data_IF_999799821558
#
_entry.id   IF_999799821558
#
_cell.length_a   1.000
_cell.length_b   1.000
_cell.length_c   1.000
_cell.angle_alpha   90.00
_cell.angle_beta   90.00
_cell.angle_gamma   90.00
#
_symmetry.space_group_name_H-M   'P 1'
#
loop_
_entity.id
_entity.type
_entity.pdbx_description
1 polymer ?
#
# COMPACT_ATOMS: atom_id res chain seq x y z
N UNK A 1 2.18 -27.40 -13.33
CA UNK A 1 0.90 -26.60 -12.50
C UNK A 1 1.07 -25.81 -11.48
N UNK A 2 1.74 -26.90 -10.58
CA UNK A 2 1.98 -26.17 -9.16
C UNK A 2 2.66 -25.07 -9.08
N UNK A 3 3.80 -24.42 -10.27
CA UNK A 3 4.46 -23.31 -10.38
C UNK A 3 4.01 -22.53 -10.92
N UNK A 4 3.09 -22.42 -11.82
CA UNK A 4 2.40 -21.45 -12.20
C UNK A 4 1.38 -20.78 -11.36
N UNK A 5 0.68 -21.56 -10.70
CA UNK A 5 -0.18 -20.91 -9.56
C UNK A 5 0.28 -19.68 -8.49
N UNK A 6 2.02 -20.52 -8.08
CA UNK A 6 2.42 -19.91 -7.20
C UNK A 6 3.28 -18.43 -8.18
N UNK A 7 3.41 -18.45 -9.63
CA UNK A 7 3.53 -17.03 -10.05
C UNK A 7 2.50 -16.20 -10.09
N UNK A 8 1.21 -16.48 -10.29
CA UNK A 8 0.04 -15.91 -10.54
C UNK A 8 -0.16 -14.87 -8.86
N UNK A 9 -0.03 -15.98 -7.90
CA UNK A 9 -0.36 -15.09 -6.46
C UNK A 9 0.99 -13.71 -6.36
N UNK A 10 1.95 -14.45 -7.13
CA UNK A 10 3.25 -13.29 -6.74
C UNK A 10 2.89 -11.97 -7.77
N UNK A 11 1.99 -12.46 -8.96
CA UNK A 11 1.96 -11.43 -9.72
C UNK A 11 0.89 -10.53 -9.18
N UNK A 12 0.06 -11.25 -8.49
CA UNK A 12 -1.05 -10.19 -7.93
C UNK A 12 -0.75 -9.12 -6.96
N UNK A 13 0.12 -9.71 -6.01
CA UNK A 13 1.11 -9.29 -4.93
C UNK A 13 1.63 -8.34 -5.33
N UNK A 14 2.17 -8.45 -6.46
CA UNK A 14 3.32 -7.23 -7.24
C UNK A 14 2.38 -6.12 -8.12
N UNK A 15 1.07 -6.53 -8.52
CA UNK A 15 0.26 -5.84 -8.76
C UNK A 15 -0.74 -4.33 -7.99
N UNK A 16 -0.98 -5.16 -6.42
CA UNK A 16 -0.96 -4.45 -5.75
C UNK A 16 -0.07 -3.18 -4.90
N UNK A 17 1.04 -3.59 -5.25
CA UNK A 17 2.08 -2.97 -4.74
C UNK A 17 2.33 -1.91 -5.83
N UNK A 18 2.16 -1.82 -6.89
CA UNK A 18 2.43 -1.05 -8.21
C UNK A 18 1.11 -0.19 -8.45
N UNK A 19 0.11 -0.29 -8.19
CA UNK A 19 -1.37 0.12 -7.84
C UNK A 19 -0.69 1.50 -6.55
N UNK A 20 -0.01 1.10 -5.76
CA UNK A 20 0.49 2.11 -4.44
C UNK A 20 1.65 2.73 -5.19
N UNK A 21 2.05 2.83 -6.28
CA UNK A 21 3.41 3.68 -6.82
C UNK A 21 3.07 4.87 -7.68
N UNK A 22 3.96 5.81 -8.17
CA UNK A 22 3.45 6.58 -8.64
C UNK A 22 3.51 6.56 -10.11
N UNK A 23 3.75 5.60 -10.59
CA UNK A 23 3.02 4.90 -11.93
C UNK A 23 2.98 3.68 -11.56
N UNK A 24 1.79 2.70 -12.43
CA UNK A 24 0.67 1.94 -12.59
C UNK A 24 1.57 1.17 -13.49
N UNK A 25 2.76 -0.09 -13.71
CA UNK A 25 3.09 -0.95 -14.85
C UNK A 25 2.61 -2.39 -14.38
N UNK A 26 2.29 -3.04 -15.46
CA UNK A 26 2.43 -4.41 -15.61
C UNK A 26 2.99 -5.01 -16.68
N UNK A 27 4.67 -5.61 -16.31
CA UNK A 27 5.01 -6.77 -16.63
C UNK A 27 4.69 -7.86 -17.43
N UNK A 28 3.56 -8.43 -16.93
CA UNK A 28 2.60 -9.38 -17.87
C UNK A 28 1.10 -8.82 -17.81
N UNK A 29 0.75 -8.67 -19.11
CA UNK A 29 -0.76 -8.05 -19.17
C UNK A 29 -1.80 -9.03 -18.09
N UNK A 30 -2.53 -8.64 -17.66
CA UNK A 30 -3.55 -9.44 -16.50
C UNK A 30 -4.42 -10.05 -17.45
N UNK A 31 -4.95 -10.10 -18.87
CA UNK A 31 -5.78 -11.27 -19.63
C UNK A 31 -4.70 -12.65 -20.28
N UNK A 32 -3.54 -12.69 -20.04
CA UNK A 32 -2.88 -13.19 -20.10
C UNK A 32 -3.14 -14.73 -18.94
N UNK A 33 -3.46 -14.39 -17.94
CA UNK A 33 -4.09 -15.24 -16.81
C UNK A 33 -5.67 -15.46 -17.19
N UNK A 34 -6.41 -16.21 -15.74
CA UNK A 34 -7.67 -16.37 -15.79
C UNK A 34 -8.28 -15.14 -15.42
N UNK A 35 -9.77 -15.27 -15.54
CA UNK A 35 -10.43 -14.13 -15.36
C UNK A 35 -10.64 -13.46 -13.65
N UNK A 36 -10.55 -13.96 -12.62
CA UNK A 36 -9.99 -14.02 -11.49
C UNK A 36 -8.69 -12.66 -11.45
N UNK A 37 -7.56 -12.75 -12.40
CA UNK A 37 -6.79 -12.03 -11.86
C UNK A 37 -7.29 -10.63 -12.96
N UNK A 38 -7.85 -10.48 -13.53
CA UNK A 38 -8.49 -9.83 -14.48
C UNK A 38 -9.04 -8.61 -13.88
N UNK A 39 -10.08 -9.27 -12.83
CA UNK A 39 -11.10 -8.61 -11.90
C UNK A 39 -10.37 -8.00 -10.79
N UNK A 40 -9.14 -8.98 -10.51
CA UNK A 40 -8.58 -8.41 -9.44
C UNK A 40 -7.88 -6.93 -9.65
N UNK A 41 -7.26 -6.96 -11.41
CA UNK A 41 -6.40 -5.97 -11.45
C UNK A 41 -7.26 -4.83 -12.64
N UNK A 42 -8.69 -4.87 -12.95
CA UNK A 42 -9.19 -3.84 -12.53
C UNK A 42 -9.75 -3.19 -11.49
N UNK A 43 -9.39 -3.99 -10.18
CA UNK A 43 -10.23 -3.47 -8.95
C UNK A 43 -8.93 -2.51 -8.33
N UNK A 44 -7.60 -2.67 -8.82
CA UNK A 44 -6.42 -2.15 -8.51
C UNK A 44 -6.16 -1.04 -9.38
N UNK A 45 -6.58 -0.89 -10.66
CA UNK A 45 -6.37 0.10 -11.74
C UNK A 45 -7.62 1.34 -11.25
N UNK A 46 -8.82 1.06 -11.23
CA UNK A 46 -9.62 1.95 -10.59
C UNK A 46 -9.53 2.32 -9.10
N UNK A 47 -8.56 1.93 -7.91
CA UNK A 47 -8.48 2.14 -6.80
C UNK A 47 -7.08 3.40 -7.23
N UNK A 48 -6.02 3.14 -8.10
CA UNK A 48 -4.97 3.37 -8.59
C UNK A 48 -5.16 4.86 -9.00
N UNK A 49 -6.61 4.64 -9.96
CA UNK A 49 -7.04 5.97 -10.54
C UNK A 49 -7.89 7.06 -9.73
N UNK A 50 -8.60 6.52 -8.73
CA UNK A 50 -9.27 7.29 -8.00
C UNK A 50 -8.77 7.76 -6.39
N UNK A 51 -7.58 7.02 -6.10
CA UNK A 51 -7.07 6.86 -4.88
C UNK A 51 -5.44 7.72 -5.65
N UNK A 52 -4.92 6.82 -5.88
CA UNK A 52 -3.32 7.18 -6.05
C UNK A 52 -2.75 8.22 -7.12
N UNK A 53 -3.08 7.97 -8.20
CA UNK A 53 -3.26 8.94 -9.23
C UNK A 53 -2.76 11.16 -8.95
N UNK A 54 -4.26 10.30 -8.21
CA UNK A 54 -4.75 11.98 -8.06
C UNK A 54 -3.80 12.41 -6.87
N UNK A 55 -3.41 11.95 -5.72
CA UNK A 55 -2.71 12.14 -4.71
C UNK A 55 -1.44 12.35 -5.47
N UNK A 56 -0.42 11.85 -5.94
CA UNK A 56 0.55 11.85 -6.71
C UNK A 56 0.96 12.67 -7.58
N UNK A 57 -0.18 13.52 -8.32
CA UNK A 57 0.11 14.76 -8.97
C UNK A 57 -0.09 15.65 -8.11
N UNK A 58 -0.91 16.13 -6.84
CA UNK A 58 -0.82 16.85 -6.25
C UNK A 58 0.91 16.99 -5.81
N UNK A 59 1.00 15.82 -4.93
CA UNK A 59 2.17 15.63 -4.63
C UNK A 59 3.69 16.17 -5.40
N UNK A 60 3.58 15.92 -6.47
CA UNK A 60 4.07 16.01 -7.85
C UNK A 60 4.22 17.63 -8.05
N UNK A 61 3.39 18.13 -7.71
CA UNK A 61 3.48 19.94 -7.90
C UNK A 61 4.40 20.31 -6.46
N UNK A 62 4.09 19.95 -5.69
CA UNK A 62 4.50 20.39 -4.65
C UNK A 62 6.56 20.04 -4.56
N UNK A 63 6.74 18.97 -5.25
CA UNK A 63 7.94 18.38 -5.23
C UNK A 63 8.77 19.59 -5.50
N UNK A 64 8.12 20.29 -6.95
CA UNK A 64 8.85 21.63 -7.27
C UNK A 64 9.40 22.65 -6.69
N UNK A 65 8.44 22.82 -5.25
CA UNK A 65 8.83 23.69 -4.42
C UNK A 65 9.75 23.64 -3.30
N UNK A 66 9.49 22.15 -3.10
CA UNK A 66 10.08 21.72 -1.42
C UNK A 66 11.00 20.71 -1.29
N UNK A 67 10.94 20.06 -2.53
CA UNK A 67 12.23 18.77 -2.70
C UNK A 67 11.87 17.51 -2.26
N UNK A 68 10.91 17.65 -1.44
CA UNK A 68 10.54 16.57 -0.37
C UNK A 68 9.89 15.39 -1.81
N UNK A 69 10.49 14.34 -1.09
CA UNK A 69 9.79 12.82 -2.46
C UNK A 69 8.49 12.20 -1.86
N UNK A 70 7.60 12.08 -3.15
CA UNK A 70 6.27 11.59 -2.83
C UNK A 70 5.75 10.55 -2.44
N UNK A 71 6.94 9.20 -2.51
CA UNK A 71 7.11 7.99 -1.38
C UNK A 71 8.08 8.22 -0.47
N UNK A 72 7.28 8.00 0.72
CA UNK A 72 7.88 8.50 2.22
C UNK A 72 8.16 7.43 3.22
N UNK A 73 9.29 6.94 4.01
CA UNK A 73 9.44 5.97 4.91
C UNK A 73 8.49 6.33 5.96
N UNK A 74 8.44 5.29 7.15
CA UNK A 74 7.01 5.93 8.11
C UNK A 74 7.70 6.50 9.28
N UNK A 75 9.16 6.96 9.27
CA UNK A 75 10.07 7.60 10.01
C UNK A 75 10.02 9.49 9.70
N UNK A 76 10.06 9.29 8.48
CA UNK A 76 9.29 10.78 7.64
C UNK A 76 8.39 11.63 8.96
N UNK A 77 6.95 11.35 9.01
CA UNK A 77 6.32 11.70 10.01
C UNK A 77 6.41 11.59 11.55
N UNK A 78 7.50 10.38 11.62
CA UNK A 78 7.60 10.07 12.98
C UNK A 78 9.13 9.27 13.89
N UNK A 79 9.76 11.00 13.71
CA UNK A 79 11.10 11.22 13.45
C UNK A 79 11.49 10.94 14.75
N UNK A 80 11.12 11.27 15.86
CA UNK A 80 11.35 10.79 17.13
C UNK A 80 11.59 9.13 17.63
N UNK A 81 10.76 7.93 16.81
CA UNK A 81 10.37 7.24 16.86
C UNK A 81 11.18 5.87 16.42
N UNK A 82 12.12 5.02 16.85
CA UNK A 82 13.06 4.59 16.75
C UNK A 82 12.24 3.32 16.19
N UNK A 83 11.02 2.73 16.32
CA UNK A 83 10.51 1.74 15.55
C UNK A 83 9.97 1.96 14.38
N UNK A 84 9.58 3.14 13.86
CA UNK A 84 9.54 3.90 12.79
C UNK A 84 10.72 3.76 11.64
N UNK A 85 12.21 3.81 12.31
CA UNK A 85 13.14 3.56 11.99
C UNK A 85 13.54 2.04 11.28
N UNK A 86 12.95 1.23 11.78
CA UNK A 86 13.16 -0.51 11.86
C UNK A 86 12.17 -1.27 10.65
N UNK A 87 11.13 -0.16 10.42
CA UNK A 87 10.08 -0.61 8.96
C UNK A 87 10.44 -0.57 8.07
N UNK A 88 10.52 -1.27 6.90
CA UNK A 88 11.22 -1.70 5.88
C UNK A 88 9.42 -2.03 4.51
N UNK A 89 8.64 -2.54 5.16
CA UNK A 89 7.97 -2.96 4.49
C UNK A 89 6.46 -2.09 4.22
N UNK A 90 6.17 -0.88 5.19
CA UNK A 90 5.58 0.22 4.91
C UNK A 90 6.08 1.24 4.57
N UNK A 91 4.91 2.60 3.82
CA UNK A 91 5.57 3.54 3.03
C UNK A 91 4.73 4.28 3.09
N UNK A 92 4.55 5.94 3.02
CA UNK A 92 3.97 6.40 2.76
C UNK A 92 4.17 7.31 1.07
N UNK A 93 2.83 7.66 0.93
CA UNK A 93 2.69 8.75 -0.57
C UNK A 93 2.11 10.09 0.57
N UNK A 94 3.10 11.10 0.01
CA UNK A 94 2.95 12.38 1.17
C UNK A 94 2.92 12.18 3.00
N UNK A 95 2.33 12.48 3.25
CA UNK A 95 2.30 12.23 5.01
C UNK A 95 1.20 12.08 5.17
N UNK A 96 0.10 11.18 4.42
CA UNK A 96 -1.31 11.43 4.91
C UNK A 96 -1.61 9.71 4.15
N UNK A 97 -1.22 9.10 3.61
CA UNK A 97 -1.49 7.98 2.68
C UNK A 97 -0.93 6.98 2.74
N UNK A 98 -1.22 5.87 3.97
CA UNK A 98 0.14 4.84 4.67
C UNK A 98 0.10 3.00 3.95
N UNK A 99 0.61 2.55 3.50
CA UNK A 99 1.04 1.46 2.64
C UNK A 99 1.42 0.40 3.19
N UNK A 100 0.46 -0.70 3.04
CA UNK A 100 0.84 -2.13 3.87
C UNK A 100 1.21 -3.41 3.06
N UNK A 101 1.87 -3.22 2.00
CA UNK A 101 1.76 -4.38 0.90
C UNK A 101 1.91 -5.79 1.72
N UNK A 102 1.35 -6.97 1.09
CA UNK A 102 1.94 -8.23 1.68
C UNK A 102 2.36 -8.71 0.95
N UNK A 103 3.86 -8.80 1.31
CA UNK A 103 5.17 -9.10 0.74
C UNK A 103 5.97 -10.71 0.36
N UNK A 104 4.35 -11.61 1.39
CA UNK A 104 5.02 -13.42 0.81
C UNK A 104 3.86 -13.87 0.27
N UNK A 105 4.28 -14.85 -0.25
CA UNK A 105 3.47 -15.62 -0.98
C UNK A 105 2.79 -16.51 -0.74
N UNK A 106 1.01 -16.19 -0.34
CA UNK A 106 0.39 -17.17 -0.34
C UNK A 106 -0.26 -16.65 1.20
N UNK A 107 0.30 -15.63 1.92
CA UNK A 107 -0.18 -14.77 3.01
C UNK A 107 -1.24 -14.27 2.68
N UNK A 108 -2.18 -14.06 3.70
CA UNK A 108 -3.62 -13.00 3.30
C UNK A 108 -4.06 -12.67 4.60
N UNK A 109 -2.43 -12.31 5.31
CA UNK A 109 -2.36 -11.35 6.96
C UNK A 109 -0.92 -10.81 7.24
N UNK A 110 -0.84 -9.77 8.13
CA UNK A 110 0.27 -9.49 7.85
C UNK A 110 0.42 -8.26 9.43
N UNK A 111 1.30 -8.01 9.68
CA UNK A 111 1.76 -6.99 10.96
C UNK A 111 2.26 -6.04 10.27
N UNK A 112 1.67 -4.95 10.55
CA UNK A 112 1.32 -3.36 10.46
C UNK A 112 1.78 -2.29 11.41
N UNK A 113 2.29 -1.56 11.24
CA UNK A 113 3.21 -0.58 12.76
C UNK A 113 2.40 0.61 12.61
N UNK A 114 1.66 1.32 12.99
CA UNK A 114 1.02 2.55 12.75
C UNK A 114 1.77 3.41 13.70
N UNK A 115 2.51 4.79 13.10
CA UNK A 115 3.30 5.39 14.09
C UNK A 115 2.07 6.64 14.83
N UNK A 116 2.23 7.53 15.77
CA UNK A 116 1.75 7.90 16.90
C UNK A 116 0.76 8.91 15.94
N UNK A 117 -0.64 9.36 15.77
CA UNK A 117 -1.50 9.78 15.09
C UNK A 117 -3.05 9.15 15.04
N UNK A 118 -3.86 9.92 14.60
CA UNK A 118 -5.55 9.15 13.77
C UNK A 118 -5.47 8.83 12.56
N UNK A 119 -5.57 7.47 12.23
CA UNK A 119 -5.63 6.75 11.38
C UNK A 119 -7.24 5.83 10.65
N UNK A 120 -7.27 5.95 9.77
CA UNK A 120 -8.23 4.99 9.36
C UNK A 120 -8.20 4.17 8.49
N UNK A 121 -8.39 2.88 8.54
CA UNK A 121 -8.09 1.80 7.67
C UNK A 121 -9.16 2.15 6.38
N UNK A 122 -8.36 1.56 5.65
CA UNK A 122 -9.28 0.97 3.96
C UNK A 122 -11.02 0.30 4.30
N UNK A 123 -10.73 -0.64 5.81
CA UNK A 123 -11.79 -1.12 6.30
C UNK A 123 -12.85 -0.53 7.02
N UNK A 124 -12.61 0.87 6.84
CA UNK A 124 -13.19 2.18 7.92
C UNK A 124 -13.06 1.83 9.70
N UNK A 125 -12.28 1.00 9.59
CA UNK A 125 -11.64 1.05 11.52
C UNK A 125 -11.02 2.48 11.57
N UNK A 126 -10.93 3.00 12.93
CA UNK A 126 -10.70 4.23 13.74
C UNK A 126 -9.62 3.62 14.16
N UNK A 127 -8.11 3.95 14.22
CA UNK A 127 -7.05 3.80 15.42
C UNK A 127 -6.88 5.45 15.47
N UNK A 128 -7.31 5.79 16.80
CA UNK A 128 -7.60 7.05 17.52
C UNK A 128 -5.97 7.58 18.39
N UNK A 129 -5.25 6.19 18.59
CA UNK A 129 -3.91 6.12 19.53
C UNK A 129 -2.85 5.01 19.01
N UNK A 130 -1.82 6.09 19.18
CA UNK A 130 -0.59 5.44 18.91
C UNK A 130 0.90 5.68 19.04
N UNK A 131 1.45 4.85 19.17
CA UNK A 131 2.21 4.06 17.94
C UNK A 131 1.51 2.49 18.42
N UNK A 132 1.48 1.60 17.64
CA UNK A 132 0.91 0.43 17.94
C UNK A 132 1.02 -0.42 16.91
N UNK A 133 0.80 -1.50 17.19
CA UNK A 133 1.07 -2.93 16.33
C UNK A 133 0.12 -3.46 16.49
N UNK A 134 -0.76 -3.44 14.90
CA UNK A 134 -1.26 -4.58 14.55
C UNK A 134 -1.29 -5.90 14.13
N UNK A 135 -1.37 -6.60 14.78
CA UNK A 135 -0.63 -8.72 14.39
C UNK A 135 -1.34 -8.87 13.92
N UNK A 136 -1.25 -10.07 13.09
CA UNK A 136 -1.95 -10.73 11.71
C UNK A 136 -3.29 -9.96 11.39
N UNK A 137 -2.86 -8.60 11.01
CA UNK A 137 -4.03 -7.89 10.30
C UNK A 137 -4.38 -8.61 9.29
N UNK A 138 -5.73 -9.05 9.44
CA UNK A 138 -6.06 -9.31 7.91
C UNK A 138 -6.36 -8.63 6.16
N UNK A 139 -5.86 -9.35 5.31
CA UNK A 139 -5.53 -8.72 4.25
C UNK A 139 -6.17 -9.84 3.24
N UNK A 140 -7.10 -9.71 2.35
CA UNK A 140 -7.34 -10.92 1.36
C UNK A 140 -6.60 -10.71 -0.18
N UNK A 141 -6.51 -11.92 -0.51
CA UNK A 141 -5.74 -11.53 -2.57
C UNK A 141 -6.31 -10.51 -2.86
N UNK A 142 -7.52 -9.87 -3.34
CA UNK A 142 -7.84 -8.80 -3.96
C UNK A 142 -8.22 -7.49 -2.97
N UNK A 143 -7.24 -7.08 -1.81
CA UNK A 143 -6.94 -6.26 -1.19
C UNK A 143 -5.24 -5.77 -0.39
N UNK A 144 -5.83 -4.55 -0.48
CA UNK A 144 -4.04 -4.29 0.82
C UNK A 144 -4.42 -3.10 1.70
N UNK A 145 -3.60 -3.45 2.53
CA UNK A 145 -3.96 -2.83 3.27
C UNK A 145 -3.05 -1.41 3.62
N UNK A 146 -3.80 -0.09 3.30
CA UNK A 146 -3.62 1.21 3.72
C UNK A 146 -4.33 2.20 4.71
N UNK A 147 -4.12 3.07 5.20
CA UNK A 147 -4.91 3.97 5.91
C UNK A 147 -4.09 4.95 5.58
N UNK A 148 -5.44 6.11 5.98
CA UNK A 148 -5.54 7.50 5.86
C UNK A 148 -5.59 8.36 7.40
N UNK A 149 -4.49 9.39 6.81
CA UNK A 149 -4.91 10.58 8.08
C UNK A 149 -6.36 10.29 8.23
N UNK A 150 -6.20 10.79 9.75
CA UNK A 150 -7.34 11.46 9.97
C UNK A 150 -7.16 13.01 10.99
N UNK A 151 -7.70 13.91 10.55
CA UNK A 151 -7.35 15.65 11.29
C UNK A 151 -8.55 15.08 12.52
#
# INVERSE_FOLDING_TARGET
MFSWFRWQKSDIRWLELSAFMPAMQFSIPPWAYDNEVVQIAQKFTELHETLVAPRVLELAGEVLDTGDPIIRPLWWIANDDEAAYKIDSQFLIGDDLMVAPVLEPGKQERDIYLPAGRWRSYKGEHFDKGPMYLTDYPVDLDEIAFFTWVH
#
